data_IF_136797093458
#
_entry.id   IF_136797093458
#
_cell.length_a   1.000
_cell.length_b   1.000
_cell.length_c   1.000
_cell.angle_alpha   90.00
_cell.angle_beta   90.00
_cell.angle_gamma   90.00
#
_symmetry.space_group_name_H-M   'P 1'
#
loop_
_entity.id
_entity.type
_entity.pdbx_description
1 polymer ?
#
# COMPACT_ATOMS: atom_id res chain seq x y z
N UNK A 1 -7.96 -3.29 6.10
CA UNK A 1 -6.85 -2.68 5.85
C UNK A 1 -6.51 -1.73 6.68
N UNK A 2 -7.10 -1.16 7.35
CA UNK A 2 -6.92 0.08 8.50
C UNK A 2 -6.29 -0.77 9.54
N UNK A 3 -6.67 -1.82 10.03
CA UNK A 3 -6.09 -2.46 11.33
C UNK A 3 -5.17 -3.50 10.79
N UNK A 4 -4.40 -3.54 9.80
CA UNK A 4 -3.27 -3.97 8.86
C UNK A 4 -2.62 -2.95 9.38
N UNK A 5 -2.55 -1.85 8.48
CA UNK A 5 -1.63 -0.77 8.66
C UNK A 5 -1.26 -0.38 10.13
N UNK A 6 -2.20 -0.07 11.25
CA UNK A 6 -2.01 0.00 12.62
C UNK A 6 -0.90 -1.21 13.19
N UNK A 7 -1.34 -2.49 13.20
CA UNK A 7 -0.29 -3.75 13.24
C UNK A 7 1.05 -3.46 12.80
N UNK A 8 1.54 -3.47 11.30
CA UNK A 8 2.43 -3.11 10.80
C UNK A 8 3.55 -1.87 11.67
N UNK A 9 2.66 -0.27 11.46
CA UNK A 9 3.00 0.88 12.37
C UNK A 9 3.69 0.14 13.79
N UNK A 10 2.68 -0.57 14.47
CA UNK A 10 2.63 -1.15 15.96
C UNK A 10 4.10 -1.66 15.98
N UNK A 11 4.56 -2.79 14.89
CA UNK A 11 5.39 -4.04 14.79
C UNK A 11 6.87 -3.02 14.56
N UNK A 12 6.92 -1.73 13.58
CA UNK A 12 8.08 -1.40 13.70
C UNK A 12 8.39 -0.20 14.11
N UNK A 13 7.68 0.34 15.53
CA UNK A 13 7.38 0.99 16.39
C UNK A 13 8.14 0.46 17.45
N UNK A 14 8.96 -0.57 17.88
CA UNK A 14 9.14 -1.49 18.77
C UNK A 14 10.29 -2.30 17.70
N UNK A 15 11.21 -2.86 18.94
CA UNK A 15 12.62 -3.40 18.80
C UNK A 15 12.48 -4.70 19.64
N UNK A 16 11.76 -4.51 20.31
CA UNK A 16 11.59 -6.09 22.03
C UNK A 16 10.63 -6.76 20.69
N UNK A 17 11.23 -8.41 20.90
CA UNK A 17 10.87 -9.75 20.36
C UNK A 17 9.94 -10.05 21.16
N UNK A 18 9.48 -9.60 22.48
CA UNK A 18 8.57 -10.10 23.44
C UNK A 18 7.30 -8.88 23.28
N UNK A 19 7.43 -7.73 22.80
CA UNK A 19 6.42 -6.69 22.53
C UNK A 19 6.23 -7.15 20.87
N UNK A 20 6.77 -7.65 19.81
CA UNK A 20 6.02 -7.96 18.61
C UNK A 20 5.40 -9.46 18.57
N UNK A 21 5.54 -10.48 19.49
CA UNK A 21 5.26 -11.60 19.64
C UNK A 21 3.63 -11.30 20.35
N UNK A 22 3.43 -10.76 21.45
CA UNK A 22 1.81 -10.22 21.88
C UNK A 22 0.77 -9.38 21.00
N UNK A 23 1.63 -8.13 20.39
CA UNK A 23 0.99 -7.43 19.18
C UNK A 23 0.91 -8.42 18.11
N UNK A 24 0.98 -9.36 17.70
CA UNK A 24 1.19 -10.63 16.92
C UNK A 24 -0.26 -11.10 17.62
N UNK A 25 0.04 -11.53 18.54
CA UNK A 25 -1.14 -12.69 19.14
C UNK A 25 -1.90 -12.11 19.33
N UNK A 26 -2.42 -10.88 20.08
CA UNK A 26 -3.84 -9.81 20.02
C UNK A 26 -4.34 -9.15 18.90
N UNK A 27 -3.55 -9.57 17.93
CA UNK A 27 -4.07 -9.52 16.22
C UNK A 27 -4.75 -10.81 16.09
N UNK A 28 -4.15 -11.83 15.87
CA UNK A 28 -4.48 -13.26 15.68
C UNK A 28 -5.60 -13.69 16.05
N UNK A 29 -5.94 -13.29 17.29
CA UNK A 29 -7.03 -13.58 18.04
C UNK A 29 -8.26 -12.80 18.25
N UNK A 30 -8.49 -11.83 17.20
CA UNK A 30 -8.99 -10.66 16.84
C UNK A 30 -9.52 -10.54 14.86
N UNK A 31 -8.17 -11.36 14.37
CA UNK A 31 -8.93 -11.04 13.36
C UNK A 31 -9.27 -12.66 12.50
N UNK A 32 -9.84 -12.74 11.69
CA UNK A 32 -10.12 -13.28 10.50
C UNK A 32 -8.82 -14.56 10.49
N UNK A 33 -9.43 -15.68 10.28
CA UNK A 33 -8.36 -17.06 9.83
C UNK A 33 -7.92 -16.48 8.25
N UNK A 34 -8.41 -15.92 7.51
CA UNK A 34 -8.10 -15.23 6.21
C UNK A 34 -7.32 -14.32 5.94
N UNK A 35 -8.11 -13.24 6.86
CA UNK A 35 -6.83 -12.04 7.12
C UNK A 35 -5.46 -12.40 7.99
N UNK A 36 -5.56 -13.15 8.81
CA UNK A 36 -4.68 -13.61 9.17
C UNK A 36 -3.41 -14.55 8.55
N UNK A 37 -4.03 -14.75 7.83
CA UNK A 37 -3.23 -16.05 6.78
C UNK A 37 -2.49 -15.57 5.89
N UNK A 38 -2.97 -13.87 5.56
CA UNK A 38 -2.49 -12.80 4.28
C UNK A 38 -1.42 -12.03 4.97
N UNK A 39 -1.85 -11.84 6.34
CA UNK A 39 -1.00 -11.13 7.21
C UNK A 39 0.60 -11.93 7.69
N UNK A 40 0.35 -13.06 8.12
CA UNK A 40 1.58 -14.08 7.60
C UNK A 40 2.41 -14.30 6.14
N UNK A 41 1.61 -14.46 5.06
CA UNK A 41 2.23 -14.11 3.95
C UNK A 41 3.23 -13.31 3.84
N UNK A 42 2.66 -11.64 4.35
CA UNK A 42 3.32 -10.52 3.49
C UNK A 42 4.81 -10.70 5.01
N UNK A 43 4.38 -10.45 6.33
CA UNK A 43 5.38 -10.84 7.43
C UNK A 43 6.74 -11.50 7.30
N UNK A 44 6.23 -12.81 6.13
CA UNK A 44 7.31 -14.05 6.80
C UNK A 44 8.04 -13.05 5.07
N UNK A 45 8.10 -12.22 4.40
CA UNK A 45 8.39 -11.90 3.30
C UNK A 45 8.11 -12.16 1.98
N UNK A 46 6.96 -12.53 1.99
CA UNK A 46 6.52 -13.37 0.94
C UNK A 46 5.77 -12.42 0.16
N UNK A 47 5.46 -11.56 -1.37
CA UNK A 47 4.89 -11.00 -2.37
C UNK A 47 4.03 -11.24 -3.59
N UNK A 48 3.08 -10.65 -3.37
CA UNK A 48 2.58 -10.98 -4.74
C UNK A 48 3.27 -10.63 -6.20
N UNK A 49 3.22 -11.54 -6.67
CA UNK A 49 4.04 -11.35 -8.12
C UNK A 49 3.84 -9.83 -8.48
N UNK A 50 4.52 -8.67 -9.24
CA UNK A 50 4.79 -7.90 -9.99
C UNK A 50 3.20 -7.64 -10.29
N UNK A 51 2.39 -7.16 -10.43
CA UNK A 51 1.03 -6.85 -10.50
C UNK A 51 1.15 -5.57 -12.24
N UNK A 52 1.79 -4.41 -11.41
CA UNK A 52 2.20 -3.42 -12.19
C UNK A 52 3.33 -3.16 -12.37
N UNK A 53 4.04 -2.82 -13.82
CA UNK A 53 5.74 -2.05 -13.83
C UNK A 53 5.68 -1.11 -12.69
N UNK A 54 6.84 -1.06 -12.74
CA UNK A 54 7.37 0.41 -11.68
C UNK A 54 7.53 1.28 -12.91
N UNK A 55 7.74 1.04 -14.42
CA UNK A 55 7.56 2.31 -15.35
C UNK A 55 6.37 3.35 -15.34
N UNK A 56 4.88 1.90 -15.39
CA UNK A 56 4.23 2.51 -15.64
C UNK A 56 3.40 3.10 -14.60
N UNK A 57 3.33 2.81 -13.19
CA UNK A 57 3.26 3.54 -11.97
C UNK A 57 3.85 5.30 -12.07
N UNK A 58 5.41 5.03 -12.17
CA UNK A 58 6.14 6.14 -11.90
C UNK A 58 5.34 7.49 -13.35
N UNK A 59 5.14 6.99 -14.37
CA UNK A 59 4.66 7.32 -15.68
C UNK A 59 3.15 8.19 -14.98
N UNK A 60 2.40 7.43 -14.27
CA UNK A 60 0.73 7.66 -13.73
C UNK A 60 0.89 8.51 -12.68
N UNK A 61 1.67 8.27 -11.43
CA UNK A 61 1.97 9.26 -10.74
C UNK A 61 2.86 10.84 -10.82
N UNK A 62 3.03 10.80 -11.81
CA UNK A 62 3.78 12.19 -12.55
C UNK A 62 2.76 12.78 -13.26
N UNK A 63 1.69 12.16 -13.41
CA UNK A 63 0.71 12.63 -14.56
C UNK A 63 -0.49 13.35 -13.25
N UNK A 64 -1.23 11.96 -12.53
CA UNK A 64 -1.89 12.32 -11.38
C UNK A 64 -1.20 13.66 -10.56
N UNK A 65 -0.45 13.92 -10.48
CA UNK A 65 0.57 14.87 -9.23
C UNK A 65 1.04 15.94 -9.94
N UNK A 66 0.74 16.03 -11.24
CA UNK A 66 1.66 17.08 -12.48
C UNK A 66 2.84 17.45 -11.91
N UNK A 67 3.27 16.54 -12.06
CA UNK A 67 4.83 16.72 -11.18
C UNK A 67 5.67 16.72 -12.64
N UNK A 68 6.75 17.13 -13.27
CA UNK A 68 8.01 16.72 -14.62
C UNK A 68 8.22 15.73 -13.45
N UNK A 69 8.78 14.39 -14.55
CA UNK A 69 9.70 13.49 -14.60
C UNK A 69 10.96 13.61 -13.56
N UNK A 70 11.91 14.86 -14.05
CA UNK A 70 13.49 14.87 -13.54
C UNK A 70 12.69 15.45 -11.89
N UNK A 71 11.53 15.97 -11.58
CA UNK A 71 11.07 16.36 -10.19
C UNK A 71 11.24 15.67 -9.27
N UNK A 72 10.12 14.59 -9.93
CA UNK A 72 10.01 12.98 -9.51
C UNK A 72 11.37 12.08 -9.58
N UNK A 73 12.17 12.06 -10.02
CA UNK A 73 13.12 11.36 -9.63
C UNK A 73 14.39 11.93 -8.65
N UNK A 74 14.69 13.53 -8.93
CA UNK A 74 15.05 14.17 -7.62
C UNK A 74 13.99 13.80 -6.15
N UNK A 75 12.86 14.06 -6.09
CA UNK A 75 12.36 13.29 -5.10
C UNK A 75 12.64 11.55 -4.40
N UNK A 76 12.87 11.01 -5.66
CA UNK A 76 12.60 9.64 -5.33
C UNK A 76 14.36 9.33 -5.04
N UNK A 77 15.28 10.16 -5.10
CA UNK A 77 16.95 9.64 -5.17
C UNK A 77 16.69 10.84 -3.37
N UNK A 78 16.05 11.64 -3.38
CA UNK A 78 15.86 11.69 -1.72
C UNK A 78 15.00 10.95 -0.84
N UNK A 79 14.28 9.86 -1.30
CA UNK A 79 13.71 9.44 -0.22
C UNK A 79 14.27 7.78 -0.47
N UNK A 80 14.49 7.51 -1.52
CA UNK A 80 15.33 6.17 -1.47
C UNK A 80 14.16 5.24 -1.80
N UNK A 81 12.78 5.55 -1.77
CA UNK A 81 12.12 4.28 -1.82
C UNK A 81 11.03 4.81 -2.80
N UNK A 82 10.16 4.02 -3.27
CA UNK A 82 9.02 4.08 -4.51
C UNK A 82 7.95 4.38 -3.53
N UNK A 83 7.42 3.58 -2.63
CA UNK A 83 6.12 3.85 -1.94
C UNK A 83 6.39 5.49 -1.08
N UNK A 84 7.60 5.39 -0.48
CA UNK A 84 7.22 6.62 0.55
C UNK A 84 7.09 7.77 -0.70
N UNK A 85 8.18 7.87 -1.69
CA UNK A 85 7.94 8.73 -2.57
C UNK A 85 6.88 9.46 -2.95
N UNK A 86 5.97 8.29 -3.43
CA UNK A 86 4.29 8.69 -3.85
C UNK A 86 3.43 8.89 -2.40
N UNK A 87 3.62 8.22 -1.72
CA UNK A 87 2.68 8.49 -0.30
C UNK A 87 2.93 10.25 -0.24
N UNK A 88 4.20 10.56 -0.41
CA UNK A 88 4.74 11.86 -0.08
C UNK A 88 3.99 12.74 -0.98
N UNK A 89 4.16 12.52 -2.17
CA UNK A 89 3.92 13.53 -3.51
C UNK A 89 2.23 13.60 -3.35
N UNK A 90 1.37 12.00 -3.37
CA UNK A 90 0.23 12.56 -3.20
C UNK A 90 -0.47 13.10 -2.34
N UNK A 91 0.34 13.11 -0.86
CA UNK A 91 -0.29 13.88 0.49
C UNK A 91 -0.35 15.08 -0.07
N UNK A 92 1.39 15.97 -0.55
CA UNK A 92 1.58 16.91 -0.78
C UNK A 92 0.93 17.80 -2.20
N UNK A 93 0.16 16.84 -2.94
CA UNK A 93 -0.40 17.37 -4.42
C UNK A 93 -1.93 17.09 -4.21
N UNK A 94 -2.38 16.56 -3.69
CA UNK A 94 -4.07 15.89 -3.41
C UNK A 94 -4.31 16.22 -2.13
N UNK A 95 -4.01 16.61 -0.95
CA UNK A 95 -4.74 17.44 0.17
C UNK A 95 -5.35 18.87 0.20
N UNK A 96 -6.33 18.74 -0.96
CA UNK A 96 -7.55 19.47 -1.04
C UNK A 96 -8.90 18.87 -0.92
N UNK A 97 -8.87 17.53 -0.92
CA UNK A 97 -10.15 16.36 -1.18
C UNK A 97 -10.10 15.88 0.29
N UNK A 98 -10.90 15.68 1.05
CA UNK A 98 -11.53 15.11 2.22
C UNK A 98 -10.91 13.69 1.31
N UNK A 99 -9.98 12.76 2.59
CA UNK A 99 -9.92 11.65 2.54
C UNK A 99 -11.35 11.02 2.05
N UNK A 100 -11.47 10.43 0.39
CA UNK A 100 -12.61 9.42 0.21
C UNK A 100 -12.79 8.48 1.26
N UNK A 101 -13.70 8.44 1.96
CA UNK A 101 -14.50 7.21 2.90
C UNK A 101 -14.09 5.98 2.27
N UNK A 102 -12.62 5.33 2.47
CA UNK A 102 -12.33 4.20 2.02
C UNK A 102 -13.16 2.72 2.74
N UNK A 103 -14.04 2.29 2.26
CA UNK A 103 -14.80 1.44 3.01
C UNK A 103 -13.54 0.51 3.42
N UNK A 104 -14.40 0.28 4.88
CA UNK A 104 -13.36 -0.45 5.74
C UNK A 104 -13.49 -1.54 5.40
N UNK A 105 -12.57 -2.11 4.35
CA UNK A 105 -12.88 -3.23 3.50
C UNK A 105 -11.47 -4.52 4.67
N UNK A 106 -11.93 -5.63 5.10
CA UNK A 106 -10.56 -6.11 5.68
C UNK A 106 -9.13 -6.25 4.82
N UNK A 107 -8.20 -7.13 4.95
CA UNK A 107 -6.83 -6.81 4.21
C UNK A 107 -7.81 -8.04 3.35
N UNK A 108 -8.05 -9.28 3.56
CA UNK A 108 -8.32 -10.21 2.90
C UNK A 108 -9.24 -8.97 1.43
N UNK A 109 -10.21 -8.98 1.62
CA UNK A 109 -11.13 -7.93 0.56
C UNK A 109 -10.35 -7.36 -0.31
N UNK A 110 -9.52 -6.53 0.89
CA UNK A 110 -8.43 -5.15 -0.41
C UNK A 110 -7.67 -6.30 -0.73
N UNK A 111 -6.99 -7.55 -1.05
CA UNK A 111 -6.11 -8.06 -1.69
C UNK A 111 -6.47 -8.61 -3.10
N UNK A 112 -7.90 -8.88 -2.57
CA UNK A 112 -8.37 -10.00 -3.72
C UNK A 112 -9.30 -8.47 -4.62
N UNK A 113 -9.67 -7.76 -4.16
CA UNK A 113 -11.07 -7.01 -5.13
C UNK A 113 -10.25 -5.95 -5.20
N UNK A 114 -9.00 -5.38 -4.82
CA UNK A 114 -8.12 -4.39 -5.02
C UNK A 114 -6.72 -4.67 -5.84
N UNK A 115 -6.75 -5.59 -5.44
CA UNK A 115 -4.85 -5.88 -5.81
C UNK A 115 -4.61 -6.84 -6.86
N UNK A 116 -5.33 -8.48 -6.30
CA UNK A 116 -5.29 -9.46 -7.57
C UNK A 116 -5.88 -9.67 -8.86
N UNK A 117 -7.16 -8.49 -8.78
CA UNK A 117 -7.89 -8.07 -10.19
C UNK A 117 -6.56 -7.58 -11.10
N UNK A 118 -5.38 -6.64 -11.10
CA UNK A 118 -4.87 -5.99 -11.65
C UNK A 118 -4.27 -7.44 -12.98
N UNK A 119 -4.02 -8.19 -12.32
CA UNK A 119 -3.34 -9.23 -13.35
C UNK A 119 -4.41 -9.76 -14.23
N UNK A 120 -5.99 -9.45 -14.28
CA UNK A 120 -6.27 -9.59 -15.11
C UNK A 120 -6.52 -8.47 -16.21
N UNK A 121 -6.67 -6.80 -15.75
CA UNK A 121 -6.91 -5.96 -16.41
C UNK A 121 -6.19 -5.80 -17.36
N UNK A 122 -6.61 -4.95 -18.63
CA UNK A 122 -5.00 -4.17 -19.63
C UNK A 122 -4.91 -3.18 -18.39
N UNK A 123 -3.50 -2.74 -19.47
CA UNK A 123 -2.95 -1.32 -18.60
C UNK A 123 -3.62 -0.04 -18.22
N UNK A 124 -4.56 0.82 -19.35
CA UNK A 124 -5.31 1.70 -19.01
C UNK A 124 -6.42 1.51 -17.78
N UNK A 125 -7.05 0.02 -17.29
CA UNK A 125 -7.71 -0.73 -16.67
C UNK A 125 -6.90 0.02 -15.61
N UNK A 126 -5.90 -0.97 -15.13
CA UNK A 126 -4.83 -0.76 -14.07
C UNK A 126 -4.48 0.31 -13.84
N UNK A 127 -4.54 1.39 -14.82
CA UNK A 127 -4.26 2.94 -14.08
C UNK A 127 -5.43 3.45 -13.74
N UNK A 128 -6.55 3.17 -14.19
CA UNK A 128 -7.62 3.61 -13.56
C UNK A 128 -8.27 3.51 -12.43
N UNK A 129 -7.83 1.77 -12.04
CA UNK A 129 -7.91 1.40 -10.91
C UNK A 129 -6.85 1.88 -10.15
N UNK A 130 -5.84 1.89 -10.41
CA UNK A 130 -4.82 2.18 -9.16
C UNK A 130 -5.25 4.16 -8.67
N UNK A 131 -4.90 4.90 -9.44
CA UNK A 131 -5.30 6.16 -9.41
C UNK A 131 -6.79 6.60 -8.40
N UNK A 132 -7.67 5.62 -8.72
CA UNK A 132 -8.83 5.31 -7.54
C UNK A 132 -8.35 5.56 -6.50
N UNK A 133 -7.42 4.56 -6.14
CA UNK A 133 -7.15 3.82 -4.46
C UNK A 133 -6.38 5.24 -3.60
N UNK A 134 -5.49 6.20 -4.60
CA UNK A 134 -4.66 7.23 -4.78
C UNK A 134 -5.84 8.55 -3.71
#
# INVERSE_FOLDING_TARGET
MNEFGKLFEALDETTSTKAKVQILADYFARASAEDSAWVIFFLTGRKIKRLVSAKALRIWICEAAKVPGWLFEESYEATGDLAETVALLMDATCRGEPPVVTENLTLTQWVHQRLLILSTLTEEEQRVQVQAEW
#
